data_IF_967669407802
#
_entry.id   IF_967669407802
#
_cell.length_a   1.000
_cell.length_b   1.000
_cell.length_c   1.000
_cell.angle_alpha   90.00
_cell.angle_beta   90.00
_cell.angle_gamma   90.00
#
_symmetry.space_group_name_H-M   'P 1'
#
loop_
_entity.id
_entity.type
_entity.pdbx_description
1 polymer ?
#
# COMPACT_ATOMS: atom_id res chain seq x y z
N UNK A 1 29.03 14.95 11.98
CA UNK A 1 28.71 13.60 12.21
C UNK A 1 27.54 13.48 11.81
N UNK A 2 27.01 12.56 10.91
CA UNK A 2 25.72 12.10 10.09
C UNK A 2 24.94 11.82 11.21
N UNK A 3 23.30 11.50 11.64
CA UNK A 3 22.58 11.14 12.25
C UNK A 3 21.80 9.95 11.70
N UNK A 4 22.56 8.33 12.20
CA UNK A 4 21.71 7.41 11.63
C UNK A 4 20.66 7.08 12.58
N UNK A 5 19.25 6.81 11.15
CA UNK A 5 18.19 6.44 12.20
C UNK A 5 17.85 4.98 11.72
N UNK A 6 17.17 4.14 12.70
CA UNK A 6 17.22 2.74 12.01
C UNK A 6 15.17 2.78 12.26
N UNK A 7 14.90 1.93 10.81
CA UNK A 7 13.55 1.35 10.82
C UNK A 7 13.32 0.10 11.18
N UNK A 8 12.80 -0.32 12.10
CA UNK A 8 12.67 -2.20 12.22
C UNK A 8 11.19 -2.56 11.69
N UNK A 9 10.84 -3.13 10.71
CA UNK A 9 10.04 -4.16 10.34
C UNK A 9 10.11 -5.30 11.11
N UNK A 10 8.78 -6.30 11.81
CA UNK A 10 8.42 -7.67 11.85
C UNK A 10 7.41 -8.19 11.31
N UNK A 11 7.74 -9.10 10.57
CA UNK A 11 6.58 -9.61 10.34
C UNK A 11 6.68 -11.26 10.72
N UNK A 12 5.44 -11.44 11.42
CA UNK A 12 5.39 -12.76 11.58
C UNK A 12 4.14 -13.67 10.45
N UNK A 13 5.03 -14.63 10.08
CA UNK A 13 4.22 -15.63 9.26
C UNK A 13 3.68 -16.88 9.87
N UNK A 14 2.47 -17.36 9.60
CA UNK A 14 1.86 -18.62 9.90
C UNK A 14 2.55 -19.70 9.16
N UNK A 15 2.13 -21.14 9.67
CA UNK A 15 2.62 -22.32 9.13
C UNK A 15 2.89 -22.19 7.48
N UNK A 16 1.76 -21.88 7.25
CA UNK A 16 1.82 -22.16 5.45
C UNK A 16 2.76 -20.36 5.08
N UNK A 17 3.48 -20.01 5.55
CA UNK A 17 4.00 -19.03 5.40
C UNK A 17 3.19 -17.63 4.75
N UNK A 18 2.15 -17.58 5.83
CA UNK A 18 0.98 -16.33 4.98
C UNK A 18 1.68 -15.31 6.35
N UNK A 19 1.79 -14.23 5.77
CA UNK A 19 1.77 -12.91 7.05
C UNK A 19 0.58 -12.93 7.90
N UNK A 20 0.88 -13.05 9.16
CA UNK A 20 -0.41 -13.16 10.20
C UNK A 20 -0.07 -11.74 11.60
N UNK A 21 0.49 -10.86 11.02
CA UNK A 21 1.19 -9.97 11.86
C UNK A 21 2.56 -8.64 10.97
N UNK A 22 2.23 -7.80 11.24
CA UNK A 22 3.04 -6.76 10.74
C UNK A 22 3.13 -5.66 11.54
N UNK A 23 4.26 -5.44 11.79
CA UNK A 23 5.00 -4.61 13.48
C UNK A 23 5.91 -3.43 12.52
N UNK A 24 6.08 -2.54 12.89
CA UNK A 24 6.99 -1.72 12.53
C UNK A 24 7.50 -0.16 13.54
N UNK A 25 8.39 -0.09 13.97
CA UNK A 25 8.90 1.45 13.83
C UNK A 25 9.95 2.23 13.64
N UNK A 26 10.24 3.39 13.19
CA UNK A 26 11.03 3.99 13.00
C UNK A 26 12.01 5.34 13.92
N UNK A 27 11.29 5.09 15.67
CA UNK A 27 11.66 5.31 16.69
C UNK A 27 13.34 4.20 17.11
N UNK A 28 13.90 5.92 17.20
CA UNK A 28 15.29 4.61 17.81
C UNK A 28 15.09 4.52 19.34
N UNK A 29 14.92 3.01 19.77
CA UNK A 29 14.78 2.71 21.19
C UNK A 29 13.34 2.20 21.71
N UNK A 30 12.36 2.76 20.85
CA UNK A 30 11.04 1.85 20.75
C UNK A 30 11.09 1.20 21.47
N UNK A 31 10.47 0.50 22.51
CA UNK A 31 9.95 -0.63 23.03
C UNK A 31 8.80 -1.32 22.51
N UNK A 32 7.65 -0.22 22.02
CA UNK A 32 6.45 -0.33 21.19
C UNK A 32 6.70 -0.24 19.81
N UNK A 33 6.27 -1.36 19.01
CA UNK A 33 5.97 -1.09 17.71
C UNK A 33 4.64 -0.84 17.42
N UNK A 34 4.32 -0.22 16.29
CA UNK A 34 2.99 -0.29 15.43
C UNK A 34 2.77 -1.20 15.00
N UNK A 35 1.43 -1.41 14.94
CA UNK A 35 0.89 -2.57 14.18
C UNK A 35 -0.01 -2.20 13.12
N UNK A 36 0.25 -2.93 11.48
CA UNK A 36 0.14 -2.13 10.23
C UNK A 36 -0.43 -3.85 9.58
N UNK A 37 -1.70 -3.06 9.03
CA UNK A 37 -2.45 -4.29 8.09
C UNK A 37 -1.56 -4.80 6.86
N UNK A 38 -0.85 -3.85 6.38
CA UNK A 38 -0.13 -3.92 4.79
C UNK A 38 0.67 -3.21 4.84
N UNK A 39 2.22 -3.58 4.07
CA UNK A 39 3.22 -2.59 3.64
C UNK A 39 3.47 -2.63 2.26
N UNK A 40 4.05 -1.97 1.88
CA UNK A 40 4.80 -1.75 0.39
C UNK A 40 6.03 -0.86 0.63
N UNK A 41 6.84 -1.65 0.10
CA UNK A 41 8.77 -1.23 0.39
C UNK A 41 9.25 -1.53 -0.74
N UNK A 42 9.94 -0.67 -1.69
CA UNK A 42 10.37 -0.54 -2.50
C UNK A 42 12.07 -0.06 -2.81
N UNK A 43 13.12 -0.73 -3.17
CA UNK A 43 14.02 -0.14 -3.20
C UNK A 43 14.45 0.22 -4.81
N UNK A 44 15.16 1.57 -5.11
CA UNK A 44 15.68 1.38 -6.31
C UNK A 44 17.20 0.89 -6.51
N UNK A 45 17.36 0.02 -7.54
CA UNK A 45 18.76 -0.76 -7.40
C UNK A 45 19.35 0.28 -8.62
N UNK A 46 20.08 1.18 -8.29
CA UNK A 46 20.66 2.34 -9.27
C UNK A 46 21.85 1.20 -10.38
N UNK A 47 22.10 0.10 -10.38
CA UNK A 47 23.19 -0.53 -10.65
C UNK A 47 22.20 -1.09 -12.06
N UNK A 48 21.27 -2.05 -11.66
CA UNK A 48 20.18 -2.54 -12.45
C UNK A 48 19.21 -1.85 -13.34
N UNK A 49 18.93 -0.47 -12.47
CA UNK A 49 18.16 0.13 -12.84
C UNK A 49 16.40 -0.46 -12.72
N UNK A 50 16.44 -1.31 -11.65
CA UNK A 50 15.32 -2.19 -11.59
C UNK A 50 14.40 -1.78 -9.53
N UNK A 51 13.72 -1.62 -9.59
CA UNK A 51 12.74 -1.55 -8.37
C UNK A 51 12.56 -2.91 -8.26
N UNK A 52 13.31 -3.00 -6.26
CA UNK A 52 12.90 -4.69 -5.84
C UNK A 52 12.15 -4.05 -4.62
N UNK A 53 10.93 -5.07 -4.90
CA UNK A 53 9.91 -4.56 -3.62
C UNK A 53 9.44 -6.02 -3.31
N UNK A 54 8.88 -5.52 -1.99
CA UNK A 54 8.22 -6.35 -0.80
C UNK A 54 6.73 -5.76 -0.64
N UNK A 55 5.96 -6.66 -0.94
CA UNK A 55 4.35 -5.71 -0.47
C UNK A 55 3.61 -7.04 -0.07
N UNK A 56 3.26 -6.77 1.22
CA UNK A 56 2.60 -7.81 1.96
C UNK A 56 1.39 -7.23 3.00
N UNK A 57 0.74 -8.11 3.43
CA UNK A 57 -0.99 -7.73 3.67
C UNK A 57 -0.79 -9.09 4.89
N UNK A 58 -1.58 -8.73 5.75
CA UNK A 58 -2.02 -9.84 7.19
C UNK A 58 -3.63 -10.13 6.14
N UNK A 59 -3.71 -11.00 6.44
CA UNK A 59 -4.80 -12.32 6.12
C UNK A 59 -6.24 -11.58 6.36
N UNK A 60 -6.38 -10.82 7.67
CA UNK A 60 -7.46 -10.04 8.33
C UNK A 60 -7.56 -8.71 7.27
N UNK A 61 -6.69 -8.63 6.53
CA UNK A 61 -6.93 -7.51 5.34
C UNK A 61 -8.39 -7.43 4.94
N UNK A 62 -9.05 -6.77 4.73
CA UNK A 62 -10.18 -6.95 3.53
C UNK A 62 -10.03 -6.00 2.69
N UNK A 63 -10.74 -6.55 1.06
CA UNK A 63 -10.63 -6.15 0.04
C UNK A 63 -10.70 -4.92 -0.40
N UNK A 64 -11.59 -4.66 0.43
CA UNK A 64 -12.09 -2.70 0.64
C UNK A 64 -11.29 -1.97 1.12
N UNK A 65 -10.31 -2.55 1.80
CA UNK A 65 -9.09 -1.72 3.01
C UNK A 65 -7.87 -1.73 1.95
N UNK A 66 -7.49 -2.75 1.23
CA UNK A 66 -6.89 -3.21 0.50
C UNK A 66 -7.01 -2.32 -1.07
N UNK A 67 -8.01 -1.84 -1.57
CA UNK A 67 -8.75 -1.15 -2.11
C UNK A 67 -8.09 0.26 -1.90
N UNK A 68 -8.30 1.15 -1.15
CA UNK A 68 -8.49 1.88 -0.31
C UNK A 68 -6.19 2.53 -0.12
N UNK A 69 -5.73 1.38 0.12
CA UNK A 69 -4.69 1.21 0.69
C UNK A 69 -3.96 1.61 -0.41
N UNK A 70 -4.09 0.93 -2.32
CA UNK A 70 -3.37 0.97 -2.67
C UNK A 70 -3.62 2.18 -3.67
N UNK A 71 -5.27 3.09 -3.42
CA UNK A 71 -5.59 4.14 -3.94
C UNK A 71 -4.84 5.90 -3.25
N UNK A 72 -4.70 5.26 -1.88
CA UNK A 72 -3.64 6.28 -1.17
C UNK A 72 -2.26 6.24 -1.92
N UNK A 73 -1.68 4.98 -1.75
CA UNK A 73 -0.35 4.48 -2.15
C UNK A 73 0.00 5.51 -3.28
N UNK A 74 -0.97 5.09 -4.41
CA UNK A 74 -1.33 6.24 -5.41
C UNK A 74 -1.17 7.41 -5.55
N UNK A 75 -2.05 7.75 -4.89
CA UNK A 75 -1.99 9.27 -5.14
C UNK A 75 -1.06 9.77 -4.38
N UNK A 76 -0.23 9.53 -3.53
CA UNK A 76 0.66 9.77 -2.29
C UNK A 76 2.08 9.53 -3.32
N UNK A 77 2.08 9.07 -3.98
CA UNK A 77 3.10 8.52 -5.19
C UNK A 77 2.88 9.46 -6.12
N UNK A 78 2.08 10.14 -6.41
CA UNK A 78 1.56 11.13 -7.55
C UNK A 78 1.97 12.69 -6.89
N UNK A 79 1.54 12.76 -5.92
CA UNK A 79 1.98 13.81 -4.77
C UNK A 79 3.69 13.98 -4.63
N UNK A 80 4.23 12.48 -4.63
CA UNK A 80 5.84 12.62 -4.70
C UNK A 80 6.19 13.53 -5.79
N UNK A 81 6.22 12.35 -7.13
CA UNK A 81 6.30 12.97 -7.92
C UNK A 81 6.20 14.39 -8.56
N UNK A 82 4.93 15.11 -8.23
CA UNK A 82 4.86 16.11 -8.26
C UNK A 82 5.79 17.37 -7.63
N UNK A 83 5.57 16.62 -6.41
CA UNK A 83 7.14 17.69 -5.76
C UNK A 83 8.52 17.36 -6.25
N UNK A 84 9.02 15.87 -6.38
CA UNK A 84 10.35 15.76 -6.89
C UNK A 84 10.47 16.34 -8.24
N UNK A 85 9.55 16.51 -9.03
CA UNK A 85 10.23 16.76 -10.76
C UNK A 85 9.47 17.66 -11.63
N UNK A 86 10.07 18.27 -12.27
CA UNK A 86 8.67 19.24 -12.90
C UNK A 86 7.56 19.00 -13.88
N UNK A 87 7.28 17.59 -14.17
CA UNK A 87 6.74 16.89 -15.08
C UNK A 87 5.25 16.52 -14.11
N UNK A 88 4.31 18.25 -14.06
CA UNK A 88 3.09 18.08 -13.19
C UNK A 88 1.58 17.22 -13.33
N UNK A 89 1.63 17.55 -15.16
CA UNK A 89 0.77 16.34 -16.39
C UNK A 89 0.61 15.18 -16.19
N UNK A 90 2.31 14.71 -16.03
CA UNK A 90 2.49 13.21 -15.40
C UNK A 90 2.18 12.80 -13.89
N UNK A 91 2.20 14.07 -13.19
CA UNK A 91 1.86 13.43 -11.59
C UNK A 91 0.20 13.87 -11.43
N UNK A 92 -0.81 14.45 -12.70
CA UNK A 92 -2.09 14.66 -12.57
C UNK A 92 -2.58 13.33 -13.05
N UNK A 93 -1.98 12.63 -14.12
CA UNK A 93 -2.22 11.79 -14.72
C UNK A 93 -2.05 10.14 -13.72
N UNK A 94 -1.45 9.77 -12.72
CA UNK A 94 -1.18 9.38 -11.76
C UNK A 94 -2.35 9.48 -11.14
N UNK A 95 -2.91 10.79 -10.53
CA UNK A 95 -3.81 11.00 -9.63
C UNK A 95 -5.38 10.32 -10.62
N UNK A 96 -5.37 11.06 -11.89
CA UNK A 96 -6.40 10.80 -12.31
C UNK A 96 -6.68 8.95 -12.48
N UNK A 97 -5.38 8.52 -12.74
CA UNK A 97 -5.66 6.76 -13.07
C UNK A 97 -5.78 5.91 -11.37
N UNK A 98 -5.71 6.62 -9.95
CA UNK A 98 -5.79 6.64 -8.82
C UNK A 98 -7.66 6.78 -8.88
N UNK A 99 -8.26 7.71 -9.42
CA UNK A 99 -9.62 7.80 -8.89
C UNK A 99 -10.19 7.31 -9.64
N UNK A 100 -9.99 6.67 -11.24
CA UNK A 100 -10.66 6.01 -11.97
C UNK A 100 -10.70 4.23 -11.63
N UNK A 101 -9.15 4.08 -11.16
CA UNK A 101 -9.24 2.68 -10.38
C UNK A 101 -10.07 2.06 -9.33
N UNK A 102 -10.17 3.48 -7.95
CA UNK A 102 -11.11 3.66 -7.02
C UNK A 102 -12.33 3.42 -7.35
N UNK A 103 -12.96 4.36 -8.57
CA UNK A 103 -13.95 4.28 -8.94
C UNK A 103 -14.67 3.07 -9.50
N UNK A 104 -13.70 2.44 -10.57
CA UNK A 104 -13.82 1.01 -10.89
C UNK A 104 -14.03 0.10 -9.65
N UNK A 105 -13.72 0.32 -8.38
CA UNK A 105 -13.54 -0.78 -7.65
C UNK A 105 -14.61 -0.74 -6.76
N UNK A 106 -15.63 0.67 -6.55
CA UNK A 106 -16.90 0.73 -5.67
C UNK A 106 -18.13 0.31 -6.75
N UNK A 107 -17.90 0.22 -7.82
CA UNK A 107 -19.12 0.30 -8.98
C UNK A 107 -18.77 -1.28 -9.26
N UNK A 108 -17.77 -2.18 -8.98
CA UNK A 108 -17.93 -3.60 -8.63
C UNK A 108 -18.55 -3.82 -7.57
N UNK A 109 -18.07 -3.67 -6.14
CA UNK A 109 -18.73 -3.69 -4.93
C UNK A 109 -20.64 -3.63 -5.25
N UNK A 110 -21.03 -2.59 -5.72
CA UNK A 110 -22.32 -2.40 -6.02
C UNK A 110 -23.00 -3.43 -6.95
N UNK A 111 -22.35 -3.76 -8.00
CA UNK A 111 -22.76 -4.78 -8.57
C UNK A 111 -23.06 -6.51 -8.01
N UNK A 112 -22.33 -6.86 -7.21
CA UNK A 112 -22.13 -7.73 -6.20
C UNK A 112 -23.39 -7.75 -5.23
N UNK A 113 -23.36 -6.57 -4.35
CA UNK A 113 -24.31 -6.55 -3.63
C UNK A 113 -25.78 -6.20 -4.14
N UNK A 114 -26.16 -6.02 -5.40
CA UNK A 114 -27.07 -6.16 -6.45
C UNK A 114 -27.44 -7.34 -6.96
N UNK A 115 -26.26 -8.03 -7.38
CA UNK A 115 -26.24 -9.64 -7.41
C UNK A 115 -26.79 -10.49 -6.52
N UNK A 116 -26.41 -10.04 -5.28
CA UNK A 116 -26.33 -11.09 -4.51
C UNK A 116 -28.16 -10.84 -3.19
N UNK A 117 -28.22 -9.78 -3.51
CA UNK A 117 -29.73 -8.96 -2.89
C UNK A 117 -30.55 -10.05 -4.12
N UNK A 118 -30.43 -9.80 -5.56
CA UNK A 118 -31.57 -10.87 -6.30
C UNK A 118 -31.34 -12.27 -6.07
N UNK A 119 -29.90 -12.67 -5.65
CA UNK A 119 -30.18 -14.70 -5.48
C UNK A 119 -30.83 -14.89 -4.06
N UNK A 120 -30.90 -13.88 -3.17
CA UNK A 120 -31.78 -14.18 -2.16
C UNK A 120 -33.05 -14.09 -2.07
N UNK A 121 -33.68 -13.41 -3.17
CA UNK A 121 -34.86 -13.67 -2.98
C UNK A 121 -35.73 -15.01 -4.20
#
# INVERSE_FOLDING_TARGET
MGKTSNIEIKVTLDDQRVPEKLEWSAEEGSERLNQAKAMMLAFWDGADKTALRIDLWTKSMMVDEMADFFFQTMMTMADTYKRATPYHDMAEDLKQFANQFYKKFQDKLKQEEAEAGQKGL
#
